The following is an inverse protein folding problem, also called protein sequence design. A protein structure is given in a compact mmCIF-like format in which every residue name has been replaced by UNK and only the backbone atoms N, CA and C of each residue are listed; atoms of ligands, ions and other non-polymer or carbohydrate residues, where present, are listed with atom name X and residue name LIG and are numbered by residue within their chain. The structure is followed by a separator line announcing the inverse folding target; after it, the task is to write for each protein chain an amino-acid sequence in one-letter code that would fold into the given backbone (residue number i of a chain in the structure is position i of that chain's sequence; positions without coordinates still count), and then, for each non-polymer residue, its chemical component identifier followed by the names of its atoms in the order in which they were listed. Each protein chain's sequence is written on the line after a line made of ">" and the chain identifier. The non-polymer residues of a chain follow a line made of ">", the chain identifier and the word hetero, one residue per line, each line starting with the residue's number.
data_IF_532276905645
#
_entry.id   IF_532276905645
#
_cell.length_a   1.000
_cell.length_b   1.000
_cell.length_c   1.000
_cell.angle_alpha   90.00
_cell.angle_beta   90.00
_cell.angle_gamma   90.00
#
_symmetry.space_group_name_H-M   'P 1'
#
loop_
_entity.id
_entity.type
_entity.pdbx_description
1 polymer ?
#
# COMPACT_ATOMS: atom_id res chain seq x y z
N UNK A 1 29.65 -28.37 -32.25
CA UNK A 1 28.62 -26.77 -32.33
C UNK A 1 27.32 -27.22 -31.77
N UNK A 2 26.69 -27.93 -32.18
CA UNK A 2 25.48 -28.24 -31.99
C UNK A 2 25.04 -28.38 -30.64
N UNK A 3 25.73 -29.23 -30.13
CA UNK A 3 25.66 -29.03 -28.68
C UNK A 3 25.87 -27.83 -27.46
N UNK A 4 26.43 -27.24 -28.09
CA UNK A 4 26.47 -26.09 -27.38
C UNK A 4 25.41 -24.78 -27.72
N UNK A 5 24.84 -24.98 -28.82
CA UNK A 5 23.74 -23.85 -29.11
C UNK A 5 22.55 -24.54 -28.28
N UNK A 6 22.45 -25.59 -28.13
CA UNK A 6 21.11 -26.49 -26.82
C UNK A 6 21.74 -26.01 -25.24
N UNK A 7 22.82 -26.10 -25.05
CA UNK A 7 23.17 -25.31 -23.47
C UNK A 7 22.95 -23.55 -23.87
N UNK A 8 23.32 -23.15 -24.54
CA UNK A 8 23.45 -21.49 -24.48
C UNK A 8 21.24 -21.11 -24.76
N UNK A 9 20.83 -22.31 -25.63
CA UNK A 9 19.29 -22.11 -25.25
C UNK A 9 18.42 -22.35 -24.05
N UNK A 10 19.15 -23.77 -23.34
CA UNK A 10 18.74 -23.93 -22.25
C UNK A 10 18.87 -22.80 -21.13
N UNK A 11 19.88 -21.86 -20.99
CA UNK A 11 20.28 -20.68 -20.22
C UNK A 11 19.56 -19.77 -19.95
N UNK A 12 18.95 -19.08 -21.62
CA UNK A 12 18.11 -18.50 -22.10
C UNK A 12 16.53 -18.46 -21.48
N UNK A 13 16.03 -20.03 -21.07
CA UNK A 13 14.63 -20.19 -20.66
C UNK A 13 14.15 -19.68 -18.75
N UNK A 14 15.89 -18.95 -18.34
CA UNK A 14 15.45 -18.62 -16.90
C UNK A 14 15.07 -17.37 -16.48
N UNK A 15 14.61 -16.28 -17.61
CA UNK A 15 13.81 -14.92 -17.48
C UNK A 15 12.29 -15.79 -16.56
N UNK A 16 12.43 -15.88 -15.24
CA UNK A 16 11.38 -15.86 -14.60
C UNK A 16 10.59 -14.41 -14.53
N UNK A 17 9.19 -14.59 -14.68
CA UNK A 17 8.61 -13.36 -14.43
C UNK A 17 8.65 -13.02 -13.08
N UNK A 18 9.25 -11.79 -12.80
CA UNK A 18 9.23 -11.49 -11.35
C UNK A 18 7.65 -10.67 -11.19
N UNK A 19 6.54 -11.53 -10.59
CA UNK A 19 5.41 -10.86 -10.72
C UNK A 19 5.24 -10.69 -9.32
N UNK A 20 5.41 -9.36 -8.13
CA UNK A 20 5.25 -9.86 -7.30
C UNK A 20 4.42 -9.01 -6.09
N UNK A 21 3.14 -8.69 -7.30
CA UNK A 21 1.68 -8.24 -6.94
C UNK A 21 1.03 -9.33 -7.33
N UNK A 22 0.28 -9.25 -6.65
CA UNK A 22 -1.33 -10.08 -7.19
C UNK A 22 -2.53 -9.32 -6.66
N UNK A 23 -2.41 -8.13 -7.59
CA UNK A 23 -3.25 -7.00 -7.66
C UNK A 23 -4.97 -6.93 -8.88
N UNK A 24 -5.86 -7.13 -8.07
CA UNK A 24 -7.22 -6.78 -8.37
C UNK A 24 -7.42 -4.94 -8.91
N UNK A 25 -7.85 -5.01 -9.87
CA UNK A 25 -7.53 -3.26 -10.35
C UNK A 25 -9.01 -3.45 -11.08
N UNK A 26 -9.67 -2.97 -10.23
CA UNK A 26 -11.20 -2.77 -11.07
C UNK A 26 -11.85 -0.49 -10.96
N UNK A 27 -12.28 -0.86 -12.10
CA UNK A 27 -12.87 0.67 -12.67
C UNK A 27 -14.53 0.27 -12.94
N UNK A 28 -15.07 1.63 -11.46
CA UNK A 28 -15.67 1.72 -11.33
C UNK A 28 -16.21 3.14 -12.95
N UNK A 29 -17.66 3.14 -13.39
CA UNK A 29 -17.72 4.29 -14.23
C UNK A 29 -19.31 4.34 -13.81
N UNK A 30 -20.06 4.23 -12.82
CA UNK A 30 -21.27 4.08 -12.30
C UNK A 30 -22.03 5.39 -12.08
N UNK A 31 -21.16 6.50 -12.17
CA UNK A 31 -21.33 8.00 -12.35
C UNK A 31 -21.73 8.60 -13.83
N UNK A 32 -21.03 7.69 -14.80
CA UNK A 32 -21.01 8.49 -16.27
C UNK A 32 -21.85 7.39 -17.07
N UNK A 33 -23.18 8.58 -17.89
CA UNK A 33 -24.06 8.25 -18.39
C UNK A 33 -24.02 8.26 -19.55
N UNK A 34 -23.00 9.14 -20.77
CA UNK A 34 -23.08 9.17 -21.80
C UNK A 34 -21.44 9.06 -22.41
N UNK A 35 -20.92 7.89 -21.94
CA UNK A 35 -19.26 7.05 -22.41
C UNK A 35 -19.58 5.74 -22.65
N UNK A 36 -18.85 5.89 -24.05
CA UNK A 36 -18.69 4.34 -24.73
C UNK A 36 -17.59 3.48 -23.16
N UNK A 37 -18.73 2.76 -23.14
CA UNK A 37 -18.53 1.73 -21.88
C UNK A 37 -16.85 0.92 -21.94
N UNK A 38 -17.09 0.93 -23.52
CA UNK A 38 -15.17 0.26 -23.97
C UNK A 38 -14.15 0.71 -23.69
N UNK A 39 -14.17 2.15 -23.51
CA UNK A 39 -12.57 2.64 -22.95
C UNK A 39 -12.63 2.14 -21.41
N UNK A 40 -13.79 1.82 -20.42
CA UNK A 40 -13.28 2.17 -19.18
C UNK A 40 -13.07 0.32 -18.71
N UNK A 41 -13.21 -0.47 -19.65
CA UNK A 41 -13.30 -2.02 -19.70
C UNK A 41 -11.52 -2.56 -20.44
N UNK A 42 -11.24 -1.64 -21.40
CA UNK A 42 -10.17 -1.43 -21.83
C UNK A 42 -8.59 -0.96 -20.95
N UNK A 43 -9.15 0.18 -20.31
CA UNK A 43 -8.39 0.57 -19.09
C UNK A 43 -8.60 -0.10 -18.19
N UNK A 44 -9.17 -0.93 -17.97
CA UNK A 44 -9.22 -1.99 -16.65
C UNK A 44 -8.15 -2.59 -16.65
N UNK A 45 -8.54 -3.32 -17.70
CA UNK A 45 -7.20 -4.54 -18.65
C UNK A 45 -6.25 -4.11 -18.52
N UNK A 46 -6.27 -2.93 -19.15
CA UNK A 46 -4.63 -1.73 -19.44
C UNK A 46 -3.74 -2.09 -18.46
N UNK A 47 -4.21 -2.01 -16.59
CA UNK A 47 -3.97 -1.50 -16.04
C UNK A 47 -3.69 -2.79 -15.01
N UNK A 48 -4.48 -3.61 -15.03
CA UNK A 48 -4.47 -5.18 -14.30
C UNK A 48 -3.42 -5.62 -14.89
N UNK A 49 -3.33 -5.64 -16.35
CA UNK A 49 -1.79 -6.46 -16.96
C UNK A 49 -0.54 -5.52 -17.04
N UNK A 50 -0.53 -4.28 -16.43
CA UNK A 50 0.58 -3.13 -15.95
C UNK A 50 0.82 -3.88 -15.11
N UNK A 51 0.05 -3.32 -13.78
CA UNK A 51 0.33 -3.82 -12.35
C UNK A 51 0.71 -5.24 -12.15
N UNK A 52 0.21 -6.36 -12.77
CA UNK A 52 0.48 -7.49 -12.22
C UNK A 52 1.68 -8.02 -13.41
N UNK A 53 2.18 -7.04 -14.43
CA UNK A 53 3.19 -7.86 -15.57
C UNK A 53 4.19 -7.25 -15.21
N UNK A 54 4.39 -5.37 -14.90
CA UNK A 54 5.45 -5.02 -14.69
C UNK A 54 6.11 -5.41 -13.51
N UNK A 55 7.81 -5.53 -13.93
CA UNK A 55 8.38 -5.95 -12.80
C UNK A 55 8.76 -4.66 -12.12
N UNK A 56 8.42 -4.87 -10.59
CA UNK A 56 8.65 -3.85 -9.92
C UNK A 56 9.92 -3.95 -8.83
N UNK A 57 10.40 -4.96 -9.08
CA UNK A 57 11.80 -5.33 -8.25
C UNK A 57 13.16 -5.92 -8.86
N UNK A 58 13.59 -6.41 -8.39
CA UNK A 58 15.03 -7.48 -8.87
C UNK A 58 14.66 -9.08 -8.36
N UNK A 59 13.53 -8.76 -7.79
CA UNK A 59 13.75 -10.23 -6.94
C UNK A 59 12.56 -11.42 -7.49
N UNK A 60 12.53 -12.59 -7.89
CA UNK A 60 11.70 -13.58 -8.36
C UNK A 60 10.97 -14.18 -6.77
N UNK A 61 10.07 -13.41 -6.79
CA UNK A 61 8.79 -14.46 -5.96
C UNK A 61 8.09 -15.51 -5.98
N UNK A 62 7.91 -16.37 -5.63
CA UNK A 62 7.01 -17.33 -5.62
C UNK A 62 5.59 -17.21 -6.00
N UNK A 63 4.45 -17.61 -6.56
CA UNK A 63 3.54 -17.16 -6.29
C UNK A 63 2.36 -16.82 -5.48
N UNK A 64 2.50 -17.99 -4.43
CA UNK A 64 2.58 -17.51 -3.13
C UNK A 64 3.14 -16.49 -1.95
N UNK A 65 3.96 -15.79 -2.39
CA UNK A 65 4.82 -14.63 -1.86
C UNK A 65 4.67 -13.89 -2.27
N UNK A 66 3.73 -13.56 -3.72
CA UNK A 66 2.97 -12.24 -4.32
C UNK A 66 1.97 -11.49 -3.11
N UNK A 67 2.31 -10.39 -3.05
CA UNK A 67 1.32 -9.35 -2.35
C UNK A 67 0.13 -8.88 -3.11
N UNK A 68 -0.84 -9.37 -1.88
CA UNK A 68 -1.95 -9.04 -2.71
C UNK A 68 -2.61 -7.73 -2.13
N UNK A 69 -3.18 -7.46 -3.30
CA UNK A 69 -3.28 -5.74 -3.34
C UNK A 69 -5.37 -5.63 -4.10
N UNK A 70 -5.34 -4.49 -3.82
CA UNK A 70 -6.71 -3.79 -4.88
C UNK A 70 -6.70 -2.55 -4.53
N UNK A 71 -6.39 -1.96 -6.39
CA UNK A 71 -6.76 -0.68 -7.00
C UNK A 71 -8.07 -0.33 -7.33
N UNK A 72 -9.37 -0.07 -6.71
CA UNK A 72 -10.14 0.53 -6.91
C UNK A 72 -10.29 2.40 -7.44
N UNK A 73 -10.56 2.43 -8.72
CA UNK A 73 -10.56 3.48 -9.44
C UNK A 73 -12.26 3.95 -9.62
N UNK A 74 -12.81 4.98 -9.10
CA UNK A 74 -14.18 5.40 -9.56
C UNK A 74 -13.75 6.99 -10.02
N UNK A 75 -14.36 6.65 -11.72
CA UNK A 75 -14.30 7.62 -12.78
C UNK A 75 -15.66 8.74 -11.86
N UNK A 76 -15.14 9.97 -12.25
CA UNK A 76 -16.03 11.19 -11.53
C UNK A 76 -16.63 11.55 -12.72
N UNK A 77 -15.80 11.93 -13.48
CA UNK A 77 -16.05 12.69 -15.02
C UNK A 77 -15.03 12.32 -15.87
N UNK A 78 -15.15 12.06 -17.26
CA UNK A 78 -14.91 11.06 -18.39
C UNK A 78 -15.67 12.69 -19.30
N UNK A 79 -14.37 13.12 -20.32
CA UNK A 79 -14.44 14.42 -21.22
C UNK A 79 -12.96 14.36 -22.07
N UNK A 80 -13.17 13.93 -23.45
CA UNK A 80 -12.27 13.53 -24.50
C UNK A 80 -10.67 12.94 -24.14
N UNK A 81 -10.83 12.00 -23.87
CA UNK A 81 -9.95 11.19 -23.24
C UNK A 81 -8.90 11.82 -21.59
N UNK A 82 -9.50 12.13 -21.25
CA UNK A 82 -9.34 12.86 -19.58
C UNK A 82 -9.99 12.28 -18.88
N UNK A 83 -9.37 11.55 -17.57
CA UNK A 83 -10.16 11.05 -16.45
C UNK A 83 -10.58 12.02 -15.53
N UNK A 84 -10.90 12.07 -14.96
CA UNK A 84 -11.21 12.49 -13.37
C UNK A 84 -11.91 11.71 -12.34
N UNK A 85 -10.44 11.18 -11.50
CA UNK A 85 -11.07 9.54 -10.80
C UNK A 85 -10.21 9.30 -9.31
N UNK A 86 -11.00 9.09 -8.74
CA UNK A 86 -10.19 8.99 -7.33
C UNK A 86 -9.82 7.65 -7.23
N UNK A 87 -9.11 6.78 -6.13
CA UNK A 87 -8.32 5.75 -6.24
C UNK A 87 -8.09 5.36 -4.77
N UNK A 88 -8.70 3.83 -4.43
CA UNK A 88 -8.30 4.10 -3.48
C UNK A 88 -8.10 2.57 -3.70
N UNK A 89 -6.64 2.42 -2.71
CA UNK A 89 -5.32 1.36 -2.75
C UNK A 89 -5.68 0.35 -1.31
N UNK A 90 -5.59 -0.69 -1.64
CA UNK A 90 -5.05 -1.83 -0.21
C UNK A 90 -4.11 -2.33 -0.84
N UNK A 91 -3.76 -2.96 0.22
CA UNK A 91 -3.06 -4.19 0.48
C UNK A 91 -3.13 -5.26 1.45
N UNK A 92 -2.61 -6.08 1.75
CA UNK A 92 -2.50 -7.47 2.67
C UNK A 92 -1.41 -8.22 2.92
N UNK A 93 -1.26 -8.80 3.85
CA UNK A 93 -0.38 -10.06 4.43
C UNK A 93 -1.33 -10.90 4.48
N UNK A 94 -0.81 -12.07 3.99
CA UNK A 94 -1.02 -13.37 5.06
C UNK A 94 -0.25 -13.25 6.59
N UNK A 95 -0.96 -13.65 7.42
CA UNK A 95 -0.41 -13.87 8.70
C UNK A 95 0.38 -15.00 8.69
N UNK A 96 1.98 -15.47 9.30
CA UNK A 96 2.32 -16.89 9.43
C UNK A 96 1.48 -17.52 10.39
N UNK A 97 1.88 -19.18 9.10
CA UNK A 97 0.53 -20.48 9.83
C UNK A 97 -0.75 -20.14 10.04
N UNK A 98 -1.01 -18.81 9.68
CA UNK A 98 -2.25 -18.62 9.43
C UNK A 98 -3.62 -18.45 8.43
N UNK A 99 -4.38 -18.66 7.91
CA UNK A 99 -5.46 -18.24 6.93
C UNK A 99 -5.78 -16.59 6.97
N UNK A 100 -5.36 -15.86 7.70
CA UNK A 100 -5.94 -14.61 8.18
C UNK A 100 -5.02 -13.65 7.54
N UNK A 101 -5.53 -13.15 6.86
CA UNK A 101 -5.19 -12.13 6.16
C UNK A 101 -5.60 -10.75 6.72
N UNK A 102 -4.05 -9.87 7.06
CA UNK A 102 -3.96 -8.94 7.71
C UNK A 102 -3.54 -7.83 6.74
N UNK A 103 -4.93 -6.50 6.64
CA UNK A 103 -4.91 -5.45 5.78
C UNK A 103 -3.31 -4.75 6.33
N UNK A 104 -2.31 -4.55 4.70
CA UNK A 104 -0.99 -3.43 5.43
C UNK A 104 -1.67 -2.19 4.98
N UNK A 105 -1.94 -2.02 4.12
CA UNK A 105 -2.13 0.06 3.74
C UNK A 105 -3.98 -0.42 3.07
N UNK A 106 -4.06 1.20 3.30
CA UNK A 106 -5.68 1.27 2.92
C UNK A 106 -5.65 2.95 2.96
N UNK A 107 -5.44 3.61 2.16
CA UNK A 107 -5.74 4.82 1.57
C UNK A 107 -6.68 5.29 -0.12
N UNK A 108 -7.56 6.02 0.63
CA UNK A 108 -7.98 6.91 -0.41
C UNK A 108 -7.71 8.14 -1.13
N UNK A 109 -6.75 8.22 -2.65
CA UNK A 109 -6.21 9.41 -3.24
C UNK A 109 -7.29 9.75 -4.26
N UNK A 110 -7.65 11.36 -3.56
CA UNK A 110 -8.53 11.79 -4.82
C UNK A 110 -8.17 12.54 -5.92
N UNK A 111 -7.01 12.58 -5.22
CA UNK A 111 -6.35 13.47 -6.72
C UNK A 111 -5.36 12.70 -7.75
N UNK A 112 -6.68 11.80 -8.33
CA UNK A 112 -6.19 11.14 -9.80
C UNK A 112 -6.94 11.37 -10.95
N UNK A 113 -5.88 12.24 -11.45
CA UNK A 113 -6.50 13.23 -12.92
C UNK A 113 -5.53 12.43 -13.77
N UNK A 114 -5.94 12.00 -14.92
CA UNK A 114 -5.08 11.59 -16.18
C UNK A 114 -5.22 11.24 -17.40
N UNK A 115 -4.80 11.56 -18.32
CA UNK A 115 -5.03 10.77 -19.82
C UNK A 115 -5.54 9.49 -20.47
N UNK A 116 -5.89 8.93 -20.92
CA UNK A 116 -6.05 7.77 -21.13
C UNK A 116 -6.56 7.23 -22.62
N UNK A 117 -6.10 7.16 -23.71
CA UNK A 117 -6.46 6.49 -25.12
C UNK A 117 -6.46 5.35 -25.28
N UNK A 118 -7.33 4.57 -25.68
CA UNK A 118 -7.78 3.11 -25.99
C UNK A 118 -6.61 2.08 -26.40
N UNK A 119 -6.33 1.34 -25.97
CA UNK A 119 -4.75 0.33 -26.23
C UNK A 119 -3.66 1.03 -26.24
N UNK A 120 -3.10 2.30 -25.49
CA UNK A 120 -2.41 2.67 -25.38
C UNK A 120 -1.41 1.86 -24.68
N UNK A 121 -0.16 1.62 -24.96
CA UNK A 121 1.24 0.63 -24.27
C UNK A 121 1.14 1.60 -22.76
N UNK A 122 0.88 0.78 -21.89
CA UNK A 122 1.41 1.31 -20.53
C UNK A 122 2.96 0.48 -19.98
N UNK A 123 3.89 1.68 -20.47
CA UNK A 123 5.28 1.16 -20.16
C UNK A 123 5.87 2.11 -18.55
N UNK A 124 6.44 1.36 -17.88
CA UNK A 124 6.96 2.11 -16.81
C UNK A 124 8.61 2.37 -17.31
N UNK A 125 9.11 3.64 -16.83
CA UNK A 125 10.22 4.06 -16.84
C UNK A 125 10.49 4.70 -15.46
N UNK A 126 11.19 3.86 -14.59
CA UNK A 126 12.16 4.76 -13.33
C UNK A 126 12.45 6.22 -13.52
N UNK A 127 12.92 6.38 -14.91
CA UNK A 127 13.98 7.74 -14.51
C UNK A 127 13.25 8.61 -15.61
N UNK A 128 12.25 8.77 -16.04
CA UNK A 128 11.19 9.24 -16.64
C UNK A 128 9.37 9.24 -16.19
N UNK A 129 8.83 10.91 -16.27
CA UNK A 129 7.75 10.94 -16.02
C UNK A 129 6.99 10.84 -16.77
N UNK A 130 6.17 9.81 -17.80
CA UNK A 130 5.56 9.85 -18.85
C UNK A 130 3.88 9.98 -18.57
N UNK A 131 3.33 9.26 -18.04
CA UNK A 131 2.30 9.94 -17.30
C UNK A 131 1.89 10.09 -16.08
N UNK A 132 0.55 10.77 -15.86
CA UNK A 132 0.14 10.88 -14.52
C UNK A 132 -0.48 9.22 -14.25
N UNK A 133 -1.03 8.60 -15.31
CA UNK A 133 -1.60 7.34 -15.28
C UNK A 133 -0.69 6.21 -14.63
N UNK A 134 0.61 6.58 -15.43
CA UNK A 134 1.64 5.28 -15.29
C UNK A 134 2.17 5.39 -13.78
N UNK A 135 2.68 6.90 -13.47
CA UNK A 135 3.23 7.06 -12.36
C UNK A 135 2.51 7.02 -10.81
N UNK A 136 0.67 6.97 -10.94
CA UNK A 136 0.17 7.20 -9.80
C UNK A 136 0.63 5.62 -9.48
N UNK A 137 0.11 5.08 -10.39
CA UNK A 137 0.25 3.65 -10.19
C UNK A 137 1.44 2.42 -10.22
N UNK A 138 2.40 3.41 -10.37
CA UNK A 138 4.17 2.97 -10.27
C UNK A 138 4.28 3.57 -9.05
N UNK A 139 3.58 4.08 -8.64
CA UNK A 139 4.27 5.13 -6.95
C UNK A 139 3.55 4.13 -5.86
N UNK A 140 1.87 3.73 -6.05
CA UNK A 140 1.28 2.82 -5.18
C UNK A 140 1.82 1.32 -5.24
N UNK A 141 2.25 0.84 -6.69
CA UNK A 141 3.09 -0.42 -6.24
C UNK A 141 4.62 -0.24 -5.63
N UNK A 142 5.00 0.79 -5.73
CA UNK A 142 6.16 0.62 -4.78
C UNK A 142 6.03 1.09 -3.54
N UNK A 143 4.84 1.96 -3.09
CA UNK A 143 4.58 2.20 -1.40
C UNK A 143 4.01 0.51 -1.04
N UNK A 144 3.55 -0.35 -1.62
CA UNK A 144 2.69 -1.64 -1.60
C UNK A 144 3.76 -1.74 -0.91
N UNK A 145 4.55 -2.64 -1.71
CA UNK A 145 5.99 -3.27 -1.61
C UNK A 145 7.24 -2.76 -0.60
N UNK A 146 6.74 -2.04 -0.12
CA UNK A 146 8.00 -0.95 0.42
C UNK A 146 6.94 -1.13 2.07
N UNK A 147 5.91 -0.94 1.84
CA UNK A 147 4.99 -1.27 3.37
C UNK A 147 5.01 -2.96 3.90
N UNK A 148 5.08 -3.40 2.71
CA UNK A 148 4.90 -4.95 2.99
C UNK A 148 6.13 -5.81 3.81
N UNK A 149 7.50 -5.36 2.58
CA UNK A 149 8.74 -5.97 3.49
C UNK A 149 9.05 -5.13 4.43
N UNK A 150 8.91 -3.95 5.01
CA UNK A 150 8.46 -3.27 6.61
C UNK A 150 8.13 -4.24 7.63
N UNK A 151 7.08 -5.36 6.79
CA UNK A 151 6.31 -6.05 8.37
C UNK A 151 6.88 -7.20 8.35
N UNK A 152 8.57 -7.30 7.40
CA UNK A 152 9.15 -8.63 7.76
C UNK A 152 10.48 -7.95 8.24
N UNK A 153 10.72 -7.03 7.96
CA UNK A 153 12.03 -6.63 8.61
C UNK A 153 12.15 -5.33 8.87
N UNK A 154 12.69 -4.35 10.00
CA UNK A 154 12.83 -3.36 10.13
C UNK A 154 13.57 -2.69 9.01
N UNK A 155 12.95 -1.60 8.67
CA UNK A 155 13.22 -0.43 7.55
C UNK A 155 13.19 -1.41 6.07
N UNK A 156 12.75 -2.70 6.08
CA UNK A 156 13.24 -3.72 4.56
C UNK A 156 12.81 -3.12 3.55
N UNK A 157 11.83 -1.84 3.57
CA UNK A 157 11.00 -1.59 2.51
C UNK A 157 11.92 -0.46 1.83
N UNK A 158 13.21 0.26 2.59
CA UNK A 158 13.42 1.71 1.90
C UNK A 158 13.50 1.51 0.75
N UNK A 159 14.93 0.62 0.01
CA UNK A 159 14.75 0.60 -1.39
C UNK A 159 13.74 1.08 -2.10
N UNK A 160 12.31 0.70 -2.14
CA UNK A 160 11.01 0.80 -2.50
C UNK A 160 10.44 2.41 -2.36
N UNK A 161 10.32 2.35 -1.05
CA UNK A 161 10.31 3.73 -0.55
C UNK A 161 11.32 4.84 -1.73
N UNK A 162 12.22 4.66 -1.19
CA UNK A 162 13.22 5.45 -2.21
C UNK A 162 12.98 5.42 -3.76
N UNK A 163 11.96 4.59 -3.98
CA UNK A 163 11.98 3.80 -5.73
C UNK A 163 10.29 4.92 -5.57
N UNK A 164 9.60 5.08 -5.04
CA UNK A 164 8.14 5.64 -5.25
C UNK A 164 8.66 7.26 -4.53
N UNK A 165 9.61 7.85 -4.09
CA UNK A 165 10.42 9.06 -3.92
C UNK A 165 10.78 9.54 -4.80
N UNK A 166 11.79 9.01 -6.10
CA UNK A 166 12.25 9.33 -7.00
C UNK A 166 10.87 9.58 -8.44
N UNK A 167 9.94 8.61 -8.15
CA UNK A 167 8.66 9.34 -8.96
C UNK A 167 7.59 10.01 -8.49
N UNK A 168 7.61 10.90 -7.17
CA UNK A 168 6.99 11.96 -6.47
C UNK A 168 7.54 13.30 -7.46
N UNK A 169 8.76 12.70 -6.92
CA UNK A 169 9.91 14.10 -7.18
C UNK A 169 10.40 14.20 -8.99
N UNK A 170 10.14 13.56 -9.91
CA UNK A 170 9.91 13.19 -11.36
C UNK A 170 8.40 13.93 -11.48
N UNK A 171 7.66 13.49 -11.14
CA UNK A 171 6.01 14.36 -11.19
C UNK A 171 6.14 15.40 -10.64
N UNK A 172 6.64 16.14 -9.81
CA UNK A 172 6.78 17.57 -9.44
C UNK A 172 6.50 18.65 -10.35
N UNK A 173 6.84 18.52 -11.53
CA UNK A 173 7.08 19.09 -12.71
C UNK A 173 5.89 18.83 -13.69
N UNK A 174 5.43 18.15 -13.64
CA UNK A 174 3.98 17.56 -14.53
C UNK A 174 3.23 18.72 -14.57
N UNK A 175 2.94 19.95 -13.00
CA UNK A 175 1.58 20.30 -12.78
C UNK A 175 0.56 19.81 -12.66
N UNK A 176 0.38 18.08 -12.51
CA UNK A 176 -0.87 17.44 -11.50
C UNK A 176 -0.78 17.51 -10.52
N UNK A 177 -1.87 17.61 -9.99
CA UNK A 177 -2.26 17.86 -8.21
C UNK A 177 -1.84 16.35 -7.45
N UNK A 178 -1.37 16.73 -6.38
CA UNK A 178 -0.96 15.23 -5.74
C UNK A 178 0.98 15.30 -5.31
N UNK A 179 1.48 15.54 -6.33
CA UNK A 179 2.87 15.66 -6.33
C UNK A 179 3.88 16.85 -5.36
N UNK A 180 3.09 17.86 -5.26
CA UNK A 180 3.74 18.86 -5.05
C UNK A 180 2.96 19.58 -3.32
N UNK A 181 3.81 20.08 -2.67
CA UNK A 181 3.71 20.50 -1.10
C UNK A 181 2.58 21.21 -1.19
N UNK A 182 2.47 22.58 -2.51
CA UNK A 182 1.36 23.40 -2.29
C UNK A 182 -0.15 22.87 -2.31
N UNK A 183 -0.01 21.79 -2.93
CA UNK A 183 -1.64 21.03 -3.19
C UNK A 183 -2.15 21.03 -1.22
N UNK A 184 -2.84 19.81 -1.35
CA UNK A 184 -3.38 19.48 -0.01
C UNK A 184 -2.48 18.46 0.84
N UNK A 185 -2.61 18.58 2.12
CA UNK A 185 -1.76 17.80 3.13
C UNK A 185 -2.02 16.68 2.85
N UNK A 186 -2.95 16.00 2.56
CA UNK A 186 -2.99 14.37 2.03
C UNK A 186 -2.82 14.59 1.15
N UNK A 187 -1.67 14.10 0.74
CA UNK A 187 -1.49 14.08 -0.65
C UNK A 187 -0.46 12.65 -0.80
N UNK A 188 0.03 12.41 -1.90
CA UNK A 188 0.92 11.46 -2.56
C UNK A 188 2.51 12.10 -2.42
N UNK A 189 2.86 13.46 -2.45
CA UNK A 189 4.00 14.32 -2.04
C UNK A 189 4.09 13.87 -0.22
N UNK A 190 2.88 14.35 0.50
CA UNK A 190 3.30 13.85 2.23
C UNK A 190 3.72 12.54 2.13
N UNK A 191 3.14 11.37 1.56
CA UNK A 191 3.11 10.36 2.34
C UNK A 191 4.15 10.02 2.39
N UNK A 192 4.68 9.67 1.06
CA UNK A 192 5.89 9.51 0.53
C UNK A 192 7.42 9.85 1.94
N UNK A 193 7.35 11.36 1.99
CA UNK A 193 7.95 12.20 3.13
C UNK A 193 8.13 11.85 3.59
N UNK A 194 6.42 11.61 4.54
CA UNK A 194 6.58 11.12 5.87
C UNK A 194 7.05 9.17 6.31
N UNK A 195 6.73 9.03 5.14
CA UNK A 195 7.55 7.48 5.15
C UNK A 195 8.95 7.33 5.09
N UNK A 196 9.64 8.21 4.66
CA UNK A 196 11.51 8.35 4.47
C UNK A 196 11.78 9.20 5.60
N UNK A 197 10.70 9.67 6.24
CA UNK A 197 11.30 10.88 7.59
C UNK A 197 11.70 9.82 8.87
N UNK A 198 13.17 10.74 9.46
CA UNK A 198 13.32 10.31 10.80
C UNK A 198 11.93 10.61 11.85
N UNK A 199 11.19 11.50 11.75
CA UNK A 199 10.56 12.45 12.60
C UNK A 199 9.21 11.46 12.28
N UNK A 200 8.95 10.15 11.76
CA UNK A 200 8.06 9.21 11.53
C UNK A 200 8.48 7.82 11.76
N UNK A 201 9.90 7.41 11.50
CA UNK A 201 10.70 6.55 11.88
C UNK A 201 9.18 5.09 12.82
N UNK A 202 8.80 5.78 14.34
CA UNK A 202 8.25 4.88 14.62
C UNK A 202 7.03 4.17 13.98
N UNK A 203 6.49 4.68 12.61
CA UNK A 203 4.93 4.20 11.82
C UNK A 203 5.83 2.75 11.47
N UNK A 204 7.40 3.19 10.71
CA UNK A 204 7.56 1.74 9.83
C UNK A 204 8.30 0.52 10.93
N UNK A 205 8.59 1.07 12.09
CA UNK A 205 8.81 0.20 12.99
C UNK A 205 7.61 0.14 13.87
N UNK A 206 6.37 0.54 14.37
CA UNK A 206 5.12 -0.12 14.65
C UNK A 206 5.01 -1.32 13.84
N UNK A 207 5.16 -1.19 12.39
CA UNK A 207 4.41 -2.08 11.42
C UNK A 207 5.39 -3.21 11.78
N UNK A 208 6.42 -3.08 11.57
CA UNK A 208 7.57 -4.52 11.79
C UNK A 208 6.63 -4.88 13.51
N UNK A 209 7.21 -4.24 14.64
CA UNK A 209 6.18 -4.97 15.78
C UNK A 209 4.73 -5.33 16.06
N UNK A 210 4.13 -5.12 14.67
CA UNK A 210 2.30 -5.14 15.13
C UNK A 210 2.68 -6.63 13.98
N UNK A 211 3.34 -6.80 12.78
CA UNK A 211 3.18 -7.65 12.32
C UNK A 211 4.11 -8.70 12.29
N UNK A 212 4.81 -8.61 12.39
CA UNK A 212 6.24 -10.00 12.61
C UNK A 212 6.22 -10.13 13.65
N UNK A 213 6.35 -9.63 15.03
CA UNK A 213 6.44 -9.60 16.87
C UNK A 213 4.91 -9.87 17.40
N UNK A 214 4.18 -9.04 16.98
CA UNK A 214 2.46 -9.34 17.49
C UNK A 214 1.92 -10.49 16.38
N UNK A 215 1.09 -10.35 15.13
CA UNK A 215 0.57 -11.27 14.66
C UNK A 215 0.80 -12.43 14.38
N UNK A 216 2.36 -12.50 13.91
CA UNK A 216 3.19 -14.15 13.12
C UNK A 216 3.41 -14.65 14.36
N UNK A 217 3.29 -13.96 16.20
CA UNK A 217 3.59 -14.68 16.85
C UNK A 217 2.63 -15.60 17.75
N UNK A 218 1.16 -14.86 16.88
CA UNK A 218 -0.21 -15.28 17.49
C UNK A 218 -0.16 -16.94 17.76
N UNK A 219 0.18 -17.39 16.11
CA UNK A 219 0.00 -18.84 16.26
C UNK A 219 0.93 -19.75 17.15
N UNK A 220 1.80 -18.58 17.74
CA UNK A 220 2.62 -20.21 18.92
C UNK A 220 1.87 -19.45 20.56
N UNK A 221 1.72 -18.25 20.31
CA UNK A 221 1.50 -17.49 21.67
C UNK A 221 0.54 -16.48 21.66
N UNK A 222 -0.81 -16.80 21.46
CA UNK A 222 -1.72 -15.67 21.36
C UNK A 222 -1.65 -14.40 22.77
N UNK A 223 -1.24 -14.78 23.74
CA UNK A 223 -1.16 -13.88 24.43
C UNK A 223 0.31 -12.86 24.39
N UNK A 224 1.20 -13.40 24.19
CA UNK A 224 2.65 -12.90 23.74
C UNK A 224 1.73 -12.12 22.45
N UNK A 225 1.22 -12.33 21.67
CA UNK A 225 1.34 -11.62 20.35
C UNK A 225 0.70 -10.49 20.40
N UNK A 226 -0.53 -10.44 21.12
CA UNK A 226 -1.26 -9.24 21.90
C UNK A 226 -0.52 -8.53 22.26
N UNK A 227 0.57 -9.04 23.30
CA UNK A 227 0.93 -8.08 24.37
C UNK A 227 1.76 -6.81 22.86
N UNK A 228 2.62 -7.76 21.71
CA UNK A 228 3.67 -7.18 21.23
C UNK A 228 2.58 -6.47 19.99
N UNK A 229 1.33 -6.56 19.90
CA UNK A 229 0.50 -6.01 19.32
C UNK A 229 0.42 -4.24 19.92
N UNK A 230 0.03 -4.46 21.02
CA UNK A 230 0.00 -3.28 22.38
C UNK A 230 1.16 -2.17 22.27
N UNK A 231 2.28 -2.87 22.51
CA UNK A 231 3.61 -2.13 22.26
C UNK A 231 3.66 -1.70 20.83
N UNK A 232 3.28 -2.27 19.56
CA UNK A 232 3.16 -1.51 18.34
C UNK A 232 2.28 -0.63 18.17
N UNK A 233 1.14 -0.31 19.20
CA UNK A 233 0.60 1.33 18.34
C UNK A 233 1.36 2.14 19.86
N UNK A 234 2.05 1.72 20.74
CA UNK A 234 2.33 2.54 21.54
C UNK A 234 3.53 2.90 21.24
N UNK A 235 4.69 2.53 20.01
CA UNK A 235 5.74 3.05 19.02
C UNK A 235 5.10 3.96 18.40
N UNK A 236 3.62 3.72 17.84
CA UNK A 236 2.70 4.18 16.99
C UNK A 236 2.78 5.39 17.54
N UNK A 237 1.96 5.55 18.65
CA UNK A 237 1.71 7.05 19.37
C UNK A 237 2.45 7.66 19.63
N UNK A 238 4.10 7.16 19.48
CA UNK A 238 5.49 8.70 19.98
C UNK A 238 4.90 9.57 19.05
N UNK A 239 4.57 9.34 17.60
CA UNK A 239 4.83 10.12 16.53
C UNK A 239 3.52 11.50 16.96
N UNK A 240 2.21 10.85 17.34
CA UNK A 240 1.25 12.12 18.23
C UNK A 240 1.93 13.19 19.35
N UNK A 241 3.09 12.45 19.81
CA UNK A 241 3.50 13.22 20.64
C UNK A 241 4.15 14.49 20.44
N UNK A 242 4.83 14.02 19.33
CA UNK A 242 6.01 15.62 18.16
C UNK A 242 4.70 16.34 16.94
N UNK A 243 4.14 15.55 16.62
CA UNK A 243 2.98 15.68 15.43
C UNK A 243 1.59 15.33 15.76
N UNK A 244 1.00 15.90 16.34
CA UNK A 244 -0.42 15.23 16.50
C UNK A 244 -1.27 15.18 15.37
N UNK A 245 -2.06 14.53 15.00
CA UNK A 245 -3.39 14.16 14.07
C UNK A 245 -2.18 14.48 12.83
N UNK A 246 -1.27 13.85 12.53
CA UNK A 246 -0.01 13.39 11.27
C UNK A 246 -1.15 12.45 10.46
N UNK A 247 -0.84 13.21 9.13
CA UNK A 247 -0.94 12.25 7.99
C UNK A 247 -0.98 10.63 8.14
N UNK A 248 0.42 10.22 8.62
CA UNK A 248 0.56 9.04 8.68
C UNK A 248 0.34 7.91 9.62
N UNK A 249 0.23 9.36 10.61
CA UNK A 249 -0.68 8.23 11.84
C UNK A 249 -1.92 7.74 11.62
N UNK A 250 -3.12 8.60 10.64
CA UNK A 250 -4.52 7.91 9.85
C UNK A 250 -4.13 6.82 9.53
N UNK A 251 -3.19 7.32 8.23
CA UNK A 251 -3.01 5.48 7.34
C UNK A 251 -2.84 4.24 7.90
N UNK A 252 -2.30 4.00 9.59
CA UNK A 252 -2.11 3.39 9.99
C UNK A 252 -3.46 3.06 10.46
N UNK A 253 -3.95 3.99 11.53
CA UNK A 253 -5.09 3.26 11.85
C UNK A 253 -6.74 3.34 10.69
N UNK A 254 -6.60 3.70 10.11
CA UNK A 254 -7.01 3.19 8.40
C UNK A 254 -7.15 1.98 7.69
N UNK A 255 -5.72 1.31 8.53
CA UNK A 255 -5.53 0.20 7.73
C UNK A 255 -6.03 -1.07 9.03
N UNK A 256 -5.34 -0.27 10.47
CA UNK A 256 -5.40 -1.41 11.76
C UNK A 256 -6.62 -1.35 12.48
N UNK A 257 -7.46 -0.40 12.17
CA UNK A 257 -8.16 0.06 13.37
C UNK A 257 -9.18 -1.07 13.59
N UNK A 258 -9.82 -1.85 12.77
CA UNK A 258 -11.28 -3.30 12.63
C UNK A 258 -10.10 -4.45 13.56
N UNK A 259 -8.80 -4.41 12.87
CA UNK A 259 -8.37 -5.05 13.53
C UNK A 259 -7.75 -5.85 15.00
N UNK A 260 -6.98 -4.22 15.37
CA UNK A 260 -7.02 -3.89 16.81
C UNK A 260 -8.57 -4.48 17.58
N UNK A 261 -9.87 -3.92 17.05
CA UNK A 261 -10.60 -3.90 18.16
C UNK A 261 -10.69 -5.93 17.70
N UNK A 262 -10.50 -6.53 17.05
CA UNK A 262 -10.81 -8.05 16.72
C UNK A 262 -9.90 -8.57 17.45
N UNK A 263 -8.65 -8.34 17.77
CA UNK A 263 -7.78 -8.40 18.60
C UNK A 263 -8.01 -8.48 19.90
N UNK A 264 -8.52 -7.49 20.42
CA UNK A 264 -8.44 -7.42 21.85
C UNK A 264 -10.09 -7.51 22.33
N UNK A 265 -11.04 -7.99 21.77
CA UNK A 265 -12.27 -8.48 21.59
C UNK A 265 -12.25 -9.95 21.61
N UNK A 266 -11.21 -10.85 20.96
CA UNK A 266 -11.01 -12.11 21.66
C UNK A 266 -10.40 -12.27 22.92
N UNK A 267 -9.91 -14.06 23.51
CA UNK A 267 -8.97 -14.02 24.73
C UNK A 267 -8.21 -14.37 24.34
N UNK A 268 -6.40 -14.78 24.87
CA UNK A 268 -6.71 -14.50 26.11
C UNK A 268 -6.49 -12.67 26.99
N UNK A 269 -6.48 -12.38 27.75
CA UNK A 269 -6.57 -11.24 28.71
C UNK A 269 -5.15 -10.58 28.65
N UNK A 270 -5.51 -9.30 28.55
CA UNK A 270 -3.97 -8.47 28.71
C UNK A 270 -4.52 -7.45 28.91
N UNK A 271 -3.43 -6.71 29.67
CA UNK A 271 -3.44 -4.97 30.30
C UNK A 271 -4.19 -4.31 29.40
N UNK A 272 -5.14 -4.39 29.39
CA UNK A 272 -5.96 -3.12 27.95
C UNK A 272 -6.11 -1.55 28.18
N UNK A 273 -6.17 -1.19 29.54
CA UNK A 273 -6.42 -0.25 30.07
C UNK A 273 -5.66 0.92 29.87
N UNK A 274 -4.08 0.99 29.42
CA UNK A 274 -3.56 1.92 28.64
C UNK A 274 -3.41 1.82 27.01
N UNK A 275 -3.59 0.74 26.59
CA UNK A 275 -3.97 0.69 25.34
C UNK A 275 -5.04 1.60 24.88
N UNK A 276 -6.76 1.47 25.46
CA UNK A 276 -7.97 1.76 25.42
C UNK A 276 -7.20 3.72 25.58
N UNK A 277 -6.49 4.20 26.41
CA UNK A 277 -6.27 5.76 27.04
C UNK A 277 -5.52 5.99 25.51
N UNK A 278 -4.89 5.27 25.31
CA UNK A 278 -3.45 5.51 23.87
C UNK A 278 -4.29 5.93 22.91
N UNK A 279 -5.24 4.57 22.53
CA UNK A 279 -6.20 4.56 20.96
C UNK A 279 -7.11 5.93 21.07
N UNK A 280 -7.64 6.14 22.09
CA UNK A 280 -8.68 7.30 22.69
C UNK A 280 -7.82 8.49 22.29
N UNK A 281 -6.51 8.76 22.53
CA UNK A 281 -5.65 9.77 22.46
C UNK A 281 -5.63 10.38 21.36
N UNK A 282 -4.92 9.18 20.48
CA UNK A 282 -4.12 9.10 18.86
C UNK A 282 -5.02 8.86 17.73
N UNK A 283 -6.01 8.10 17.78
CA UNK A 283 -7.15 8.04 17.03
C UNK A 283 -9.06 8.26 17.79
N UNK A 284 -8.98 9.38 18.10
CA UNK A 284 -10.23 9.98 18.09
C UNK A 284 -11.41 9.41 17.49
N UNK A 285 -11.07 9.48 15.96
CA UNK A 285 -12.34 9.23 15.34
C UNK A 285 -12.57 7.72 15.05
N UNK A 286 -11.83 7.10 15.78
CA UNK A 286 -12.28 5.48 16.39
C UNK A 286 -12.84 5.59 17.36
N UNK A 287 -13.17 5.93 18.54
CA UNK A 287 -13.24 6.09 19.34
C UNK A 287 -14.42 5.35 20.16
N UNK A 288 -16.23 5.40 18.99
CA UNK A 288 -16.95 4.40 19.34
C UNK A 288 -16.51 2.88 18.86
N UNK A 289 -15.17 2.47 18.04
CA UNK A 289 -14.84 1.36 17.93
C UNK A 289 -14.22 0.70 19.15
N UNK A 290 -12.93 1.46 19.71
CA UNK A 290 -12.40 1.02 21.46
C UNK A 290 -13.55 0.54 22.30
N UNK A 291 -14.61 1.21 22.31
CA UNK A 291 -15.64 0.65 22.91
C UNK A 291 -16.13 -0.50 23.05
N UNK A 292 -15.53 -1.16 22.20
CA UNK A 292 -15.72 -2.72 22.01
C UNK A 292 -14.76 -3.76 22.37
N UNK A 293 -13.57 -2.88 22.53
CA UNK A 293 -12.34 -3.67 23.28
C UNK A 293 -12.54 -4.46 24.45
N UNK A 294 -12.05 -5.48 24.89
CA UNK A 294 -13.13 -6.10 26.00
C UNK A 294 -11.68 -7.27 26.96
N UNK A 295 -10.99 -7.37 26.41
CA UNK A 295 -10.03 -8.64 26.93
C UNK A 295 -8.52 -8.43 26.22
#
# INVERSE_FOLDING_TARGET
>A
MRNWVITVLLFLSFVGNAQELNCSVRVSYDQITNANVQVFKTLERSLTDFVNNTKWTEKNVASNERIDCSMFITVNSYESNNFKTTIQVQSSRQVFNSTYSSPVFNHNDKDFEFQYIEFQNLLYNPNSYDSNLISVIAFYANIIIGLDADTFSRQGGTKYLEAASNIANLAQSSGTKGWTQTDKTQNRYYLINDLLSNTYAPYREGMYEYHFSGLDKMADDVKTGKTNVLKAVETVSKIHSVRPNSFISRIFFDAKSDEIVSIFSGGPSVEIASLVDTLNRVSPLNAVKWNNIKF
#
